data_IF_135885482025
#
_entry.id   IF_135885482025
#
_cell.length_a   1.000
_cell.length_b   1.000
_cell.length_c   1.000
_cell.angle_alpha   90.00
_cell.angle_beta   90.00
_cell.angle_gamma   90.00
#
_symmetry.space_group_name_H-M   'P 1'
#
loop_
_entity.id
_entity.type
_entity.pdbx_description
1 polymer ?
#
# COMPACT_ATOMS: atom_id res chain seq x y z
N UNK A 1 -3.06 -19.14 -5.40
CA UNK A 1 -1.42 -19.22 -4.89
C UNK A 1 -0.11 -18.54 -4.84
N UNK A 2 0.22 -18.55 -6.02
CA UNK A 2 1.31 -17.49 -6.07
C UNK A 2 1.09 -16.63 -6.70
N UNK A 3 -0.58 -16.02 -7.16
CA UNK A 3 -0.65 -14.64 -7.58
C UNK A 3 -1.30 -13.75 -6.09
N UNK A 4 -1.70 -14.87 -5.16
CA UNK A 4 -2.07 -14.28 -3.79
C UNK A 4 -0.83 -13.63 -2.78
N UNK A 5 0.21 -14.59 -2.91
CA UNK A 5 1.14 -14.15 -2.69
C UNK A 5 1.86 -13.24 -2.69
N UNK A 6 1.93 -12.87 -4.11
CA UNK A 6 2.43 -11.75 -4.67
C UNK A 6 2.23 -10.74 -4.62
N UNK A 7 0.39 -10.32 -4.13
CA UNK A 7 -0.58 -9.22 -3.97
C UNK A 7 0.54 -9.11 -3.00
N UNK A 8 -0.36 -10.41 -1.86
CA UNK A 8 0.21 -10.00 -0.64
C UNK A 8 1.32 -9.12 -0.21
N UNK A 9 2.37 -9.76 -1.27
CA UNK A 9 3.98 -9.27 -1.31
C UNK A 9 4.02 -7.57 -1.48
N UNK A 10 2.92 -7.43 -2.16
CA UNK A 10 2.95 -6.08 -2.88
C UNK A 10 2.51 -5.19 -2.10
N UNK A 11 1.16 -5.91 -0.99
CA UNK A 11 0.69 -4.54 -0.45
C UNK A 11 1.38 -4.87 1.16
N UNK A 12 2.25 -5.53 1.32
CA UNK A 12 3.26 -5.18 2.55
C UNK A 12 4.24 -4.34 2.30
N UNK A 13 4.94 -4.70 1.37
CA UNK A 13 5.51 -3.11 0.74
C UNK A 13 5.39 -2.12 0.46
N UNK A 14 4.17 -1.45 0.13
CA UNK A 14 3.52 -0.63 0.45
C UNK A 14 3.32 0.27 1.64
N UNK A 15 2.20 -0.52 2.15
CA UNK A 15 2.33 -0.18 3.80
C UNK A 15 4.15 0.25 4.23
N UNK A 16 5.02 -0.57 4.15
CA UNK A 16 5.96 -0.73 5.01
C UNK A 16 7.00 0.73 4.10
N UNK A 17 6.84 0.59 2.98
CA UNK A 17 6.92 2.48 2.18
C UNK A 17 6.58 3.08 3.04
N UNK A 18 5.03 3.11 2.97
CA UNK A 18 4.70 4.34 3.17
C UNK A 18 4.30 4.78 4.40
N UNK A 19 4.49 3.69 5.94
CA UNK A 19 4.81 4.04 7.03
C UNK A 19 5.61 4.78 7.35
N UNK A 20 7.66 4.34 6.58
CA UNK A 20 8.81 5.08 6.48
C UNK A 20 8.69 6.49 5.73
N UNK A 21 7.66 6.75 4.87
CA UNK A 21 7.63 7.79 4.49
C UNK A 21 6.88 9.24 5.20
N UNK A 22 5.55 8.41 5.87
CA UNK A 22 4.81 9.05 6.80
C UNK A 22 5.74 9.61 8.47
N UNK A 23 6.85 8.80 8.40
CA UNK A 23 8.30 9.06 9.36
C UNK A 23 8.87 9.93 8.58
N UNK A 24 9.15 10.93 7.35
CA UNK A 24 10.31 11.81 6.92
C UNK A 24 11.40 10.94 6.42
N UNK A 25 11.53 9.41 6.45
CA UNK A 25 12.10 8.60 6.11
C UNK A 25 12.71 8.46 4.33
N UNK A 26 13.64 8.90 4.25
CA UNK A 26 14.42 8.19 3.26
C UNK A 26 13.72 6.79 2.17
N UNK A 27 12.76 6.97 0.99
CA UNK A 27 12.49 5.86 0.66
C UNK A 27 12.64 6.20 -0.50
N UNK A 28 13.13 6.16 -0.83
CA UNK A 28 13.58 6.79 -2.52
C UNK A 28 13.76 5.42 -3.36
N UNK A 29 15.16 4.97 -2.71
CA UNK A 29 15.24 3.19 -3.44
C UNK A 29 14.21 2.19 -2.86
N UNK A 30 13.49 2.10 -1.90
CA UNK A 30 12.77 1.47 -2.30
C UNK A 30 11.29 1.61 -2.69
N UNK A 31 11.17 3.01 -2.87
CA UNK A 31 9.81 3.27 -4.13
C UNK A 31 10.36 2.87 -5.40
N UNK A 32 11.95 2.73 -5.87
CA UNK A 32 11.89 2.17 -6.94
C UNK A 32 11.97 0.51 -7.15
N UNK A 33 12.38 0.33 -6.15
CA UNK A 33 12.65 -1.13 -6.41
C UNK A 33 10.80 -1.56 -6.17
N UNK A 34 10.10 -0.50 -5.43
CA UNK A 34 8.64 -1.63 -5.52
C UNK A 34 8.02 -0.98 -6.92
N UNK A 35 8.24 -0.14 -7.20
CA UNK A 35 7.88 0.42 -8.97
C UNK A 35 8.08 -0.68 -9.55
N UNK A 36 9.24 -1.23 -9.65
CA UNK A 36 9.45 -2.62 -10.13
C UNK A 36 9.15 -3.74 -10.29
N UNK A 37 8.98 -4.07 -9.15
CA UNK A 37 8.09 -5.15 -8.45
C UNK A 37 6.79 -5.19 -8.81
N UNK A 38 5.62 -3.94 -8.58
CA UNK A 38 5.07 -4.16 -9.04
C UNK A 38 4.43 -3.51 -10.57
N UNK A 39 5.89 -3.27 -11.44
CA UNK A 39 5.39 -3.72 -13.18
C UNK A 39 5.78 -5.08 -13.48
N UNK A 40 6.84 -5.74 -12.81
CA UNK A 40 6.69 -7.36 -12.96
C UNK A 40 5.96 -8.17 -12.85
N UNK A 41 4.75 -7.95 -11.57
CA UNK A 41 3.73 -8.56 -11.61
C UNK A 41 2.40 -7.98 -12.80
N UNK A 42 2.57 -6.95 -13.32
CA UNK A 42 1.83 -6.69 -14.34
C UNK A 42 2.61 -7.07 -15.78
N UNK A 43 3.64 -7.31 -16.10
CA UNK A 43 4.54 -8.48 -17.36
C UNK A 43 3.79 -9.85 -16.70
N UNK A 44 4.10 -10.22 -15.81
CA UNK A 44 3.90 -11.43 -15.09
C UNK A 44 2.01 -11.98 -15.51
N UNK A 45 1.42 -11.48 -15.79
CA UNK A 45 -0.11 -11.37 -15.61
C UNK A 45 -0.76 -11.49 -14.07
N UNK A 46 0.12 -10.95 -13.44
CA UNK A 46 -0.49 -11.60 -11.99
C UNK A 46 -1.43 -10.49 -11.43
N UNK A 47 -1.48 -9.21 -12.12
CA UNK A 47 -2.70 -8.42 -11.54
C UNK A 47 -2.52 -7.08 -12.97
N UNK A 48 -3.42 -6.82 -13.35
CA UNK A 48 -3.57 -5.36 -14.03
C UNK A 48 -2.81 -4.55 -13.89
N UNK A 49 -2.41 -3.49 -14.45
CA UNK A 49 -2.41 -1.80 -13.92
C UNK A 49 -3.52 -1.70 -13.26
N UNK A 50 -4.74 -1.11 -13.56
CA UNK A 50 -6.18 -1.08 -12.47
C UNK A 50 -5.91 -1.71 -11.60
N UNK A 51 -5.24 -2.94 -11.04
CA UNK A 51 -5.46 -3.97 -10.13
C UNK A 51 -4.28 -2.84 -8.97
N UNK A 52 -2.90 -2.79 -9.59
CA UNK A 52 -2.13 -2.06 -9.39
C UNK A 52 -2.74 -1.05 -8.69
N UNK A 53 -3.05 0.21 -9.06
CA UNK A 53 -3.56 1.24 -9.04
C UNK A 53 -4.52 1.23 -7.46
N UNK A 54 -5.34 0.31 -7.75
CA UNK A 54 -6.00 0.28 -6.54
C UNK A 54 -5.26 -0.76 -5.30
N UNK A 55 -4.55 -1.34 -5.48
CA UNK A 55 -3.89 -1.63 -4.25
C UNK A 55 -3.01 -0.48 -3.64
N UNK A 56 -2.34 0.30 -4.72
CA UNK A 56 -1.63 1.46 -3.86
C UNK A 56 -2.03 2.49 -3.38
N UNK A 57 -3.55 2.76 -3.80
CA UNK A 57 -4.41 3.45 -3.17
C UNK A 57 -5.06 2.96 -2.15
N UNK A 58 -5.33 1.69 -1.84
CA UNK A 58 -5.73 1.34 -0.31
C UNK A 58 -4.73 1.59 0.47
N UNK A 59 -3.12 0.94 0.26
CA UNK A 59 -2.34 0.79 1.35
C UNK A 59 -1.50 2.41 1.50
N UNK A 60 -2.18 3.47 0.57
CA UNK A 60 -1.69 4.74 0.84
C UNK A 60 -2.72 5.44 1.82
N UNK A 61 -4.25 5.20 1.60
CA UNK A 61 -5.22 5.38 2.75
C UNK A 61 -5.16 4.68 4.41
N UNK A 62 -4.84 3.49 3.51
CA UNK A 62 -4.63 2.69 5.09
C UNK A 62 -3.33 3.21 6.19
N UNK A 63 -2.41 4.35 5.51
CA UNK A 63 -1.28 4.88 6.65
C UNK A 63 -1.74 6.28 6.34
N UNK A 64 -2.35 6.88 5.62
CA UNK A 64 -2.46 8.38 5.68
C UNK A 64 -3.55 8.91 6.27
N UNK A 65 -4.90 8.35 5.68
CA UNK A 65 -6.01 8.09 6.56
C UNK A 65 -6.01 7.18 7.45
N UNK A 66 -5.59 7.42 8.56
CA UNK A 66 -5.99 6.85 10.12
C UNK A 66 -7.60 7.15 9.94
N UNK A 67 -8.02 6.19 10.49
CA UNK A 67 -10.13 5.91 10.53
C UNK A 67 -10.50 7.56 10.77
N UNK A 68 -11.23 7.65 10.51
CA UNK A 68 -12.22 8.93 10.80
C UNK A 68 -13.58 8.55 11.20
N UNK A 69 -13.02 7.27 11.61
CA UNK A 69 -14.27 6.73 12.42
C UNK A 69 -13.87 6.28 13.80
N UNK A 70 -13.34 7.31 14.47
CA UNK A 70 -12.68 7.01 16.06
C UNK A 70 -13.35 8.28 16.80
N UNK A 71 -14.22 8.87 16.59
CA UNK A 71 -14.69 9.85 17.62
C UNK A 71 -16.47 10.04 17.51
N UNK A 72 -17.22 8.26 17.91
CA UNK A 72 -18.34 8.74 18.22
C UNK A 72 -18.46 7.66 19.47
N UNK A 73 -17.40 8.04 20.66
CA UNK A 73 -17.52 7.48 21.63
C UNK A 73 -16.92 8.93 22.72
N UNK A 74 -17.75 9.86 23.00
CA UNK A 74 -17.77 10.52 24.17
C UNK A 74 -18.62 11.93 23.75
N UNK A 75 -19.79 11.65 23.69
CA UNK A 75 -20.92 13.19 24.40
C UNK A 75 -22.05 12.56 24.27
N UNK A 76 -22.73 11.97 25.67
CA UNK A 76 -23.70 12.88 25.76
C UNK A 76 -24.48 12.01 27.47
N UNK A 77 -23.66 12.80 28.56
CA UNK A 77 -24.45 12.40 29.76
C UNK A 77 -25.54 13.27 30.12
#
# INVERSE_FOLDING_TARGET
>A
MEKDRYLISCNQQLLEMFELAKLNKDTDRQKYRLEGYMQAGIELGIFTKQQADKIMNRAHRQVFQENTESEQVTASS
#
